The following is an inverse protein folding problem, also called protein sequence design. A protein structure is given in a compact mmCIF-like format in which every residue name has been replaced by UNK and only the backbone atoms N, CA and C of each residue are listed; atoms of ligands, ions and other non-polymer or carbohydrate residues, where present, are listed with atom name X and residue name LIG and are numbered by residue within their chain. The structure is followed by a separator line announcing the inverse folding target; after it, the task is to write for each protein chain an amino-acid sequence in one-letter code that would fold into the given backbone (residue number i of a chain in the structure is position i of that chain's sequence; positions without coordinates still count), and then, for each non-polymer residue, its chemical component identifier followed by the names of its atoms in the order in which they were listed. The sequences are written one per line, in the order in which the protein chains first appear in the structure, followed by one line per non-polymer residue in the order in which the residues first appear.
data_IF_440038312349
#
_entry.id   IF_440038312349
#
_cell.length_a   1.000
_cell.length_b   1.000
_cell.length_c   1.000
_cell.angle_alpha   90.00
_cell.angle_beta   90.00
_cell.angle_gamma   90.00
#
_symmetry.space_group_name_H-M   'P 1'
#
loop_
_entity.id
_entity.type
_entity.pdbx_description
1 polymer ?
#
# COMPACT_ATOMS: atom_id res chain seq x y z
N UNK A 1 10.04 -0.57 -6.31
CA UNK A 1 9.25 -1.75 -6.73
C UNK A 1 9.97 -3.00 -6.45
N UNK A 2 11.18 -3.58 -6.10
CA UNK A 2 12.06 -4.20 -5.53
C UNK A 2 12.19 -4.99 -4.09
N UNK A 3 11.57 -3.81 -3.44
CA UNK A 3 11.26 -3.64 -1.62
C UNK A 3 9.73 -4.93 -0.97
N UNK A 4 9.04 -5.27 -1.87
CA UNK A 4 7.95 -5.70 -1.55
C UNK A 4 7.32 -6.79 -1.93
N UNK A 5 8.41 -7.63 -2.93
CA UNK A 5 7.76 -8.75 -3.32
C UNK A 5 7.99 -9.83 -2.61
N UNK A 6 8.21 -10.07 -1.23
CA UNK A 6 8.67 -11.38 -0.43
C UNK A 6 7.76 -12.15 0.69
N UNK A 7 6.93 -10.72 0.99
CA UNK A 7 6.10 -11.36 2.58
C UNK A 7 4.61 -10.93 2.27
N UNK A 8 3.81 -11.85 2.53
CA UNK A 8 2.47 -11.40 2.18
C UNK A 8 2.34 -10.63 3.22
N UNK A 9 3.12 -10.10 3.73
CA UNK A 9 2.47 -8.66 5.26
C UNK A 9 2.62 -7.23 4.29
N UNK A 10 3.81 -7.62 3.31
CA UNK A 10 4.24 -6.21 2.99
C UNK A 10 2.89 -5.82 1.69
N UNK A 11 2.81 -6.56 0.87
CA UNK A 11 1.81 -6.42 0.04
C UNK A 11 0.57 -5.95 1.11
N UNK A 12 -0.27 -6.45 2.02
CA UNK A 12 -1.20 -5.88 2.70
C UNK A 12 -1.07 -4.49 3.55
N UNK A 13 0.30 -4.38 4.28
CA UNK A 13 1.18 -3.24 4.35
C UNK A 13 0.91 -1.77 3.70
N UNK A 14 1.20 -2.00 2.17
CA UNK A 14 1.03 -1.37 1.09
C UNK A 14 -0.11 -0.57 1.16
N UNK A 15 -0.73 -2.01 1.10
CA UNK A 15 -2.93 -1.74 0.55
C UNK A 15 -3.41 -0.69 1.35
N UNK A 16 -2.99 -1.32 2.79
CA UNK A 16 -3.60 -0.52 3.61
C UNK A 16 -2.96 1.29 3.67
N UNK A 17 -2.08 1.15 3.63
CA UNK A 17 -1.39 2.16 3.68
C UNK A 17 -1.81 3.61 2.59
N UNK A 18 -2.22 2.90 0.64
CA UNK A 18 -2.08 3.42 -0.37
C UNK A 18 -3.51 3.67 -0.21
N UNK A 19 -4.56 2.76 -0.16
CA UNK A 19 -5.76 2.65 0.82
C UNK A 19 -6.32 3.73 1.53
N UNK A 20 -5.41 4.11 2.53
CA UNK A 20 -6.13 5.77 3.36
C UNK A 20 -5.95 7.03 2.53
N UNK A 21 -5.21 7.04 1.21
CA UNK A 21 -5.16 8.25 0.19
C UNK A 21 -6.66 7.98 -0.18
N UNK A 22 -7.13 8.71 -0.39
CA UNK A 22 -8.92 9.05 -0.99
C UNK A 22 -8.66 8.97 -2.49
N UNK A 23 -9.39 8.49 -3.07
CA UNK A 23 -9.74 7.99 -4.68
C UNK A 23 -10.56 9.16 -5.31
N UNK A 24 -9.43 10.17 -5.37
CA UNK A 24 -9.81 11.33 -6.56
C UNK A 24 -9.19 12.76 -5.68
N UNK A 25 -8.15 12.43 -4.89
CA UNK A 25 -7.39 13.62 -5.19
C UNK A 25 -6.20 13.39 -5.58
N UNK A 26 -5.63 14.81 -5.94
CA UNK A 26 -4.41 14.49 -6.91
C UNK A 26 -3.47 14.60 -5.77
N UNK A 27 -2.46 13.65 -6.73
CA UNK A 27 -1.35 13.38 -6.24
C UNK A 27 0.27 14.87 -5.96
N UNK A 28 0.42 15.01 -4.48
CA UNK A 28 1.24 15.31 -4.35
C UNK A 28 2.81 15.16 -4.34
N UNK A 29 4.09 15.31 -4.02
CA UNK A 29 5.09 15.06 -4.06
C UNK A 29 5.26 13.91 -2.21
N UNK A 30 4.35 14.20 -1.87
CA UNK A 30 3.81 14.45 -0.21
C UNK A 30 1.95 14.05 -0.39
N UNK A 31 1.80 12.69 -0.21
CA UNK A 31 0.08 12.73 0.18
C UNK A 31 0.60 11.72 1.04
N UNK A 32 -0.89 13.22 2.41
CA UNK A 32 -0.99 13.35 3.93
C UNK A 32 -1.91 12.16 3.97
N UNK A 33 -1.62 10.93 5.35
CA UNK A 33 -3.07 9.97 5.53
C UNK A 33 -2.95 10.41 6.35
N UNK A 34 -2.65 11.09 7.48
CA UNK A 34 -3.00 11.25 8.81
C UNK A 34 -2.27 10.69 9.90
N UNK A 35 -2.80 10.10 11.06
CA UNK A 35 -1.79 9.29 11.97
C UNK A 35 -1.25 7.73 11.66
N UNK A 36 -0.31 7.10 11.95
CA UNK A 36 0.02 6.33 11.62
C UNK A 36 0.76 5.67 12.76
N UNK A 37 0.35 4.45 13.52
CA UNK A 37 0.85 3.89 14.36
C UNK A 37 0.68 2.53 14.28
N UNK A 38 2.54 1.88 14.44
CA UNK A 38 3.02 1.06 13.77
C UNK A 38 2.37 -0.61 14.88
N UNK A 39 1.61 0.09 15.95
CA UNK A 39 0.92 -1.13 17.06
C UNK A 39 -0.38 -1.48 16.47
N UNK A 40 -0.76 -0.59 15.70
CA UNK A 40 -2.13 -0.58 15.13
C UNK A 40 -2.24 -1.58 13.60
N UNK A 41 -1.53 -1.56 13.35
CA UNK A 41 -0.40 -2.09 12.09
C UNK A 41 -0.44 -3.59 12.69
N UNK A 42 0.36 -3.59 13.64
CA UNK A 42 0.99 -4.88 13.45
C UNK A 42 -0.24 -5.73 14.62
N UNK A 43 -1.54 -5.20 14.98
CA UNK A 43 -2.52 -5.88 15.39
C UNK A 43 -3.06 -6.42 14.64
N UNK A 44 -3.66 -5.36 13.98
CA UNK A 44 -4.67 -5.16 12.40
C UNK A 44 -4.09 -7.08 11.40
N UNK A 45 -2.68 -6.82 11.56
CA UNK A 45 -1.61 -8.33 10.05
C UNK A 45 -1.48 -9.06 11.28
N UNK A 46 -1.93 -9.15 12.52
CA UNK A 46 -1.48 -10.54 13.76
C UNK A 46 0.08 -10.73 13.57
N UNK A 47 0.78 -9.55 13.68
CA UNK A 47 2.41 -9.40 13.51
C UNK A 47 3.04 -9.22 14.26
N UNK A 48 4.30 -9.58 14.83
CA UNK A 48 5.22 -8.50 15.99
C UNK A 48 5.22 -6.75 15.31
N UNK A 49 4.99 -6.02 16.12
CA UNK A 49 5.84 -4.66 15.72
C UNK A 49 6.99 -4.13 14.95
N UNK A 50 7.78 -5.20 15.63
CA UNK A 50 9.23 -5.40 15.02
C UNK A 50 9.15 -5.38 13.47
N UNK A 51 8.23 -6.32 13.17
CA UNK A 51 8.40 -6.97 11.41
C UNK A 51 7.64 -5.76 10.72
N UNK A 52 6.43 -4.67 11.35
CA UNK A 52 6.14 -3.54 10.38
C UNK A 52 7.04 -2.69 10.73
N UNK A 53 7.88 -2.17 11.76
CA UNK A 53 8.71 -0.83 11.86
C UNK A 53 9.55 -1.21 10.72
N UNK A 54 10.07 -2.53 10.64
CA UNK A 54 11.10 -2.93 9.64
C UNK A 54 10.68 -2.70 8.06
N UNK A 55 9.64 -3.05 7.91
CA UNK A 55 9.01 -2.92 6.59
C UNK A 55 9.08 -1.33 6.40
N UNK A 56 8.32 -0.47 7.66
CA UNK A 56 7.57 0.92 7.44
C UNK A 56 9.63 1.59 6.97
N UNK A 57 10.26 1.33 7.96
CA UNK A 57 11.93 1.63 7.61
C UNK A 57 12.77 1.66 6.38
N UNK A 58 12.35 0.59 6.21
CA UNK A 58 12.71 0.27 4.44
C UNK A 58 12.45 1.53 3.21
N UNK A 59 10.76 1.42 3.54
CA UNK A 59 10.05 2.06 2.86
C UNK A 59 10.50 3.71 2.67
N UNK A 60 10.58 3.82 4.41
CA UNK A 60 11.04 5.24 4.42
C UNK A 60 12.78 5.39 3.61
N UNK A 61 13.56 4.51 4.00
CA UNK A 61 14.84 4.75 3.34
C UNK A 61 14.83 5.10 1.75
N UNK A 62 13.71 4.41 1.02
CA UNK A 62 14.06 4.50 -0.14
C UNK A 62 12.64 6.00 -0.58
N UNK A 63 12.74 6.86 0.19
CA UNK A 63 11.76 8.22 0.18
C UNK A 63 10.10 7.66 -0.24
N UNK A 64 9.41 6.30 -0.16
CA UNK A 64 8.22 5.90 -0.60
C UNK A 64 7.57 6.60 0.10
N UNK A 65 7.87 6.47 2.01
CA UNK A 65 6.65 7.17 2.73
C UNK A 65 7.52 8.24 4.11
N UNK A 66 6.86 8.79 5.05
CA UNK A 66 7.95 9.64 5.96
C UNK A 66 6.71 9.71 6.88
N UNK A 67 6.79 10.93 7.94
CA UNK A 67 6.10 11.39 8.58
C UNK A 67 7.14 12.95 9.21
N UNK A 68 6.09 13.85 9.36
CA UNK A 68 6.84 15.14 10.19
C UNK A 68 6.46 15.27 11.04
N UNK A 69 5.67 14.72 12.15
CA UNK A 69 6.16 14.97 13.61
C UNK A 69 7.67 14.49 14.55
N UNK A 70 7.31 15.15 15.66
CA UNK A 70 8.27 14.66 16.48
C UNK A 70 8.29 12.88 16.77
N UNK A 71 6.67 12.73 16.47
CA UNK A 71 6.25 11.18 17.26
C UNK A 71 6.39 10.60 15.53
N UNK A 72 6.69 9.09 15.76
CA UNK A 72 6.79 7.98 14.94
C UNK A 72 5.13 8.26 14.37
N UNK A 73 4.88 8.20 12.84
CA UNK A 73 3.49 8.38 12.09
C UNK A 73 2.96 9.67 12.52
N UNK A 74 3.24 10.61 13.10
CA UNK A 74 2.52 11.71 13.40
C UNK A 74 2.49 12.68 11.72
N UNK A 75 1.43 13.02 11.67
CA UNK A 75 1.74 13.93 9.80
C UNK A 75 2.23 12.42 8.84
N UNK A 76 1.54 11.15 8.78
CA UNK A 76 2.47 10.54 7.58
C UNK A 76 1.52 10.88 6.51
N UNK A 77 2.84 10.81 5.89
CA UNK A 77 2.53 10.85 4.22
C UNK A 77 3.63 9.50 3.26
N UNK A 78 2.49 9.54 2.10
CA UNK A 78 3.16 8.86 1.29
C UNK A 78 3.36 9.59 -0.20
N UNK A 79 4.44 9.05 -0.74
CA UNK A 79 5.13 9.63 -1.76
C UNK A 79 4.43 9.39 -2.90
N UNK A 80 3.87 10.20 -4.10
CA UNK A 80 2.98 10.24 -5.15
C UNK A 80 3.55 8.94 -5.73
N UNK A 81 5.10 8.73 -6.10
CA UNK A 81 5.37 7.23 -6.64
C UNK A 81 4.85 6.13 -6.16
N UNK A 82 5.16 5.78 -4.95
CA UNK A 82 4.46 4.69 -4.59
C UNK A 82 3.08 4.14 -4.90
N UNK A 83 2.35 5.24 -4.69
CA UNK A 83 0.68 5.34 -5.00
C UNK A 83 0.68 5.22 -6.16
N UNK A 84 1.54 5.33 -7.22
CA UNK A 84 1.42 5.02 -9.11
C UNK A 84 1.77 3.38 -9.25
N UNK A 85 2.94 3.65 -8.41
CA UNK A 85 3.64 1.75 -8.57
C UNK A 85 2.41 1.03 -7.83
N UNK A 86 1.92 1.62 -7.08
CA UNK A 86 0.57 0.56 -6.56
C UNK A 86 -0.19 0.41 -7.33
N UNK A 87 -1.16 1.30 -7.53
CA UNK A 87 -2.06 1.68 -8.88
C UNK A 87 -1.73 0.58 -9.89
N UNK A 88 -0.70 0.79 -10.64
CA UNK A 88 -0.23 0.24 -11.83
C UNK A 88 0.10 -1.39 -11.48
N UNK A 89 0.29 -1.77 -10.42
CA UNK A 89 0.80 -3.36 -9.96
C UNK A 89 -0.73 -3.98 -9.96
N UNK A 90 -2.19 -2.92 -9.00
CA UNK A 90 -3.17 -3.62 -8.92
C UNK A 90 -4.13 -3.67 -10.19
N UNK A 91 -3.81 -2.46 -11.27
CA UNK A 91 -4.74 -2.66 -12.73
C UNK A 91 -4.05 -3.93 -13.51
N UNK A 92 -3.02 -4.42 -13.60
CA UNK A 92 -2.40 -5.47 -14.18
C UNK A 92 -3.38 -6.92 -13.77
N UNK A 93 -3.27 -6.41 -12.18
CA UNK A 93 -4.12 -7.79 -11.36
C UNK A 93 -5.77 -8.22 -11.98
N UNK A 94 -5.89 -6.63 -11.70
CA UNK A 94 -7.57 -6.54 -11.98
C UNK A 94 -8.03 -7.12 -13.49
N UNK A 95 -6.97 -6.15 -14.46
CA UNK A 95 -6.84 -6.81 -15.75
C UNK A 95 -7.17 -8.22 -16.10
N UNK A 96 -5.97 -8.85 -15.59
CA UNK A 96 -6.30 -10.94 -15.37
C UNK A 96 -7.58 -11.45 -14.76
N UNK A 97 -7.35 -10.44 -14.24
CA UNK A 97 -9.42 -11.11 -13.17
C UNK A 97 -10.38 -10.57 -14.18
N UNK A 98 -10.58 -9.34 -14.36
CA UNK A 98 -11.40 -9.04 -15.27
C UNK A 98 -11.76 -9.87 -16.77
N UNK A 99 -10.56 -10.41 -17.31
CA UNK A 99 -10.58 -11.15 -18.39
C UNK A 99 -10.90 -12.75 -18.52
N UNK A 100 -10.59 -13.17 -17.26
CA UNK A 100 -10.64 -14.40 -17.01
C UNK A 100 -12.16 -14.65 -16.53
N UNK A 101 -13.30 -13.75 -15.99
CA UNK A 101 -14.03 -13.44 -15.70
C UNK A 101 -15.06 -13.30 -17.05
N UNK A 102 -14.92 -12.31 -17.98
CA UNK A 102 -15.30 -11.93 -19.15
C UNK A 102 -15.28 -13.84 -19.92
N UNK A 103 -14.49 -14.67 -19.78
CA UNK A 103 -14.38 -15.67 -20.44
C UNK A 103 -15.32 -16.43 -19.99
N UNK A 104 -15.28 -16.89 -18.75
CA UNK A 104 -15.51 -17.39 -18.16
C UNK A 104 -17.31 -17.39 -17.93
N UNK A 105 -17.91 -16.22 -18.02
CA UNK A 105 -19.38 -15.62 -18.56
C UNK A 105 -20.05 -15.97 -20.38
N UNK A 106 -18.72 -16.28 -21.06
CA UNK A 106 -19.09 -16.09 -22.32
C UNK A 106 -19.55 -17.94 -22.39
N UNK A 107 -18.16 -18.87 -22.03
CA UNK A 107 -18.13 -20.07 -21.64
C UNK A 107 -20.00 -20.71 -21.16
N UNK A 108 -20.16 -19.95 -20.47
CA UNK A 108 -21.49 -20.15 -19.35
C UNK A 108 -22.68 -20.23 -20.13
N UNK A 109 -22.59 -18.77 -20.58
CA UNK A 109 -24.09 -18.42 -21.29
C UNK A 109 -24.02 -18.81 -23.16
N UNK A 110 -22.81 -19.40 -23.39
CA UNK A 110 -22.82 -19.46 -24.76
C UNK A 110 -23.53 -20.91 -24.75
#
# INVERSE_FOLDING_TARGET
MKTFTFTNLGSNVIHDLVARFPSGNKLSERCYVGELRPGDLASRYHVSRTQIVRVLNRARALGDIGWDGSQYGENFWISARLIEDYRGWQAVKFEALSRSMSDACAQIYA
#
